data_IF_286980320848
#
_entry.id   IF_286980320848
#
_cell.length_a   1.000
_cell.length_b   1.000
_cell.length_c   1.000
_cell.angle_alpha   90.00
_cell.angle_beta   90.00
_cell.angle_gamma   90.00
#
_symmetry.space_group_name_H-M   'P 1'
#
loop_
_entity.id
_entity.type
_entity.pdbx_description
1 polymer ?
#
# COMPACT_ATOMS: atom_id res chain seq x y z
N UNK A 1 -12.31 -36.65 -21.12
CA UNK A 1 -12.20 -36.26 -19.56
C UNK A 1 -10.78 -35.41 -19.39
N UNK A 2 -10.89 -34.20 -18.65
CA UNK A 2 -9.65 -33.74 -18.26
C UNK A 2 -9.46 -33.68 -17.11
N UNK A 3 -7.87 -34.22 -16.64
CA UNK A 3 -7.55 -34.24 -15.66
C UNK A 3 -7.52 -33.31 -14.58
N UNK A 4 -8.25 -33.64 -13.40
CA UNK A 4 -8.24 -32.30 -12.34
C UNK A 4 -6.67 -32.35 -12.11
N UNK A 5 -6.61 -30.94 -12.31
CA UNK A 5 -5.54 -30.17 -11.67
C UNK A 5 -5.12 -30.42 -10.15
N UNK A 6 -4.33 -31.00 -9.86
CA UNK A 6 -3.98 -30.91 -8.22
C UNK A 6 -3.87 -29.55 -7.78
N UNK A 7 -5.22 -29.87 -6.32
CA UNK A 7 -5.44 -28.90 -5.86
C UNK A 7 -4.48 -28.62 -4.73
N UNK A 8 -3.20 -27.43 -4.86
CA UNK A 8 -2.53 -27.27 -3.99
C UNK A 8 -3.26 -26.91 -1.97
N UNK A 9 -2.52 -27.89 -1.70
CA UNK A 9 -3.01 -27.76 -0.12
C UNK A 9 -2.14 -26.26 0.10
N UNK A 10 -3.12 -26.01 0.49
CA UNK A 10 -2.88 -24.09 1.14
C UNK A 10 -2.26 -24.68 2.77
N UNK A 11 -1.21 -24.12 3.31
CA UNK A 11 -0.50 -24.34 4.55
C UNK A 11 -1.05 -23.72 5.42
N UNK A 12 -1.79 -24.30 6.63
CA UNK A 12 -2.52 -23.71 7.57
C UNK A 12 -2.29 -22.51 8.64
N UNK A 13 -0.84 -22.35 8.22
CA UNK A 13 0.01 -21.24 9.13
C UNK A 13 -0.32 -19.91 8.35
N UNK A 14 -0.39 -19.82 7.07
CA UNK A 14 -0.26 -19.00 5.99
C UNK A 14 -1.87 -18.06 6.55
N UNK A 15 -1.68 -16.61 7.53
CA UNK A 15 -2.92 -15.51 7.18
C UNK A 15 -2.36 -14.03 6.51
N UNK A 16 -2.04 -14.63 5.09
CA UNK A 16 -2.13 -13.75 4.18
C UNK A 16 -2.65 -14.20 3.06
N UNK A 17 -3.25 -13.17 1.97
CA UNK A 17 -4.00 -13.65 0.93
C UNK A 17 -3.12 -14.32 -0.17
N UNK A 18 -3.30 -15.41 -0.76
CA UNK A 18 -2.54 -15.34 -1.76
C UNK A 18 -2.64 -14.59 -2.92
N UNK A 19 -2.12 -14.64 -3.96
CA UNK A 19 -1.90 -14.14 -4.83
C UNK A 19 -3.37 -13.86 -6.18
N UNK A 20 -3.65 -15.47 -6.03
CA UNK A 20 -4.69 -15.75 -7.09
C UNK A 20 -6.48 -15.34 -6.11
N UNK A 21 -5.77 -14.92 -4.63
CA UNK A 21 -7.36 -14.29 -4.33
C UNK A 21 -7.80 -13.10 -4.66
N UNK A 22 -6.31 -12.03 -4.40
CA UNK A 22 -6.36 -10.70 -4.50
C UNK A 22 -6.69 -10.87 -6.01
N UNK A 23 -6.47 -11.37 -7.06
CA UNK A 23 -6.49 -11.28 -7.92
C UNK A 23 -8.29 -11.45 -8.46
N UNK A 24 -8.76 -12.68 -7.57
CA UNK A 24 -10.18 -12.83 -7.81
C UNK A 24 -11.26 -11.35 -7.04
N UNK A 25 -10.75 -11.29 -6.11
CA UNK A 25 -11.09 -10.11 -5.11
C UNK A 25 -11.26 -8.42 -6.15
N UNK A 26 -10.25 -8.44 -7.29
CA UNK A 26 -10.18 -7.55 -7.55
C UNK A 26 -11.18 -7.69 -9.31
N UNK A 27 -10.98 -9.41 -9.49
CA UNK A 27 -12.69 -9.32 -10.72
C UNK A 27 -14.06 -9.20 -10.41
N UNK A 28 -14.17 -9.68 -9.06
CA UNK A 28 -15.35 -9.41 -8.35
C UNK A 28 -16.11 -8.42 -8.21
N UNK A 29 -15.00 -6.84 -8.17
CA UNK A 29 -15.63 -5.63 -8.06
C UNK A 29 -17.03 -5.31 -9.21
N UNK A 30 -18.22 -5.27 -9.22
CA UNK A 30 -18.92 -4.77 -10.11
C UNK A 30 -18.99 -3.28 -10.59
N UNK A 31 -18.28 -2.11 -10.20
CA UNK A 31 -17.57 -1.00 -11.22
C UNK A 31 -16.70 -0.70 -11.28
N UNK A 32 -16.23 -0.29 -12.01
CA UNK A 32 -14.78 0.55 -12.19
C UNK A 32 -14.16 1.37 -11.04
N UNK A 33 -14.90 2.04 -9.91
CA UNK A 33 -14.15 2.52 -9.11
C UNK A 33 -13.90 1.45 -7.75
N UNK A 34 -14.51 0.50 -7.87
CA UNK A 34 -14.33 -0.35 -6.74
C UNK A 34 -13.13 -1.44 -7.64
N UNK A 35 -12.97 -1.72 -8.48
CA UNK A 35 -11.91 -2.46 -9.01
C UNK A 35 -10.88 -1.40 -9.21
N UNK A 36 -11.04 -0.20 -9.79
CA UNK A 36 -9.86 0.46 -9.60
C UNK A 36 -9.38 0.43 -7.66
N UNK A 37 -9.86 0.76 -6.98
CA UNK A 37 -9.46 0.71 -5.82
C UNK A 37 -9.21 -0.19 -4.97
N UNK A 38 -9.52 -1.79 -4.71
CA UNK A 38 -8.86 -3.03 -4.72
C UNK A 38 -7.53 -2.86 -5.78
N UNK A 39 -7.33 -2.83 -6.80
CA UNK A 39 -6.47 -2.89 -7.66
C UNK A 39 -5.52 -2.00 -7.06
N UNK A 40 -5.43 -0.42 -6.94
CA UNK A 40 -4.44 0.55 -6.08
C UNK A 40 -3.99 -0.15 -4.78
N UNK A 41 -4.53 -0.39 -4.14
CA UNK A 41 -4.38 -1.15 -2.31
C UNK A 41 -3.35 -1.89 -2.43
N UNK A 42 -3.78 -3.22 -3.65
CA UNK A 42 -2.95 -3.94 -3.62
C UNK A 42 -1.73 -3.89 -4.21
N UNK A 43 -1.83 -3.25 -5.32
CA UNK A 43 -0.46 -2.82 -6.40
C UNK A 43 0.46 -2.04 -5.78
N UNK A 44 -0.02 -0.36 -5.08
CA UNK A 44 1.00 0.46 -4.10
C UNK A 44 0.89 -0.32 -2.95
N UNK A 45 0.63 -0.89 -2.08
CA UNK A 45 0.47 -1.08 -0.78
C UNK A 45 0.30 0.38 0.41
N UNK A 46 -0.37 1.02 -0.39
CA UNK A 46 -0.50 2.55 0.24
C UNK A 46 -1.16 2.52 1.31
N UNK A 47 -1.47 3.42 2.01
CA UNK A 47 -2.57 2.81 3.26
C UNK A 47 -4.25 3.57 2.90
N UNK A 48 -5.35 3.01 3.33
CA UNK A 48 -6.51 3.49 2.81
C UNK A 48 -6.53 5.05 2.87
N UNK A 49 -6.20 5.70 3.66
CA UNK A 49 -6.16 6.80 3.95
C UNK A 49 -5.53 7.50 2.45
N UNK A 50 -4.38 7.29 2.11
CA UNK A 50 -3.55 7.45 1.08
C UNK A 50 -4.25 7.40 -0.09
N UNK A 51 -4.79 6.18 -0.32
CA UNK A 51 -5.36 6.25 -1.45
C UNK A 51 -6.76 6.53 -1.80
N UNK A 52 -7.56 6.89 -0.88
CA UNK A 52 -8.46 8.30 -0.94
C UNK A 52 -8.45 9.04 -0.84
N UNK A 53 -7.07 10.30 -0.82
CA UNK A 53 -6.58 11.14 -1.44
C UNK A 53 -6.39 10.95 -2.90
N UNK A 54 -5.89 10.27 -3.15
CA UNK A 54 -4.98 10.63 -4.60
C UNK A 54 -6.68 11.08 -5.62
N UNK A 55 -5.82 12.17 -6.56
CA UNK A 55 -6.25 12.67 -7.61
C UNK A 55 -5.78 11.97 -8.85
N UNK A 56 -6.46 12.67 -10.10
CA UNK A 56 -6.15 11.82 -11.41
C UNK A 56 -4.94 12.72 -12.20
N UNK A 57 -4.58 13.91 -10.91
CA UNK A 57 -2.85 14.56 -11.21
C UNK A 57 -1.81 13.49 -10.62
N UNK A 58 -2.41 12.81 -9.31
CA UNK A 58 -1.03 12.23 -8.84
C UNK A 58 -1.03 10.76 -9.65
N UNK A 59 -1.83 10.19 -10.73
CA UNK A 59 -1.72 9.54 -11.69
C UNK A 59 -0.38 9.69 -12.67
N UNK A 60 0.86 9.55 -12.37
CA UNK A 60 1.88 9.85 -13.55
C UNK A 60 2.11 8.60 -14.82
N UNK A 61 1.43 8.87 -16.08
CA UNK A 61 2.11 7.71 -16.79
C UNK A 61 3.50 8.02 -17.58
N UNK A 62 4.22 8.74 -17.55
CA UNK A 62 5.53 8.88 -18.01
C UNK A 62 6.28 8.21 -17.17
N UNK A 63 6.16 8.48 -16.10
CA UNK A 63 6.91 7.81 -14.53
C UNK A 63 6.27 6.53 -14.52
N UNK A 64 5.17 5.94 -14.95
CA UNK A 64 4.56 5.03 -14.77
C UNK A 64 4.37 4.63 -13.12
N UNK A 65 4.23 5.88 -12.50
CA UNK A 65 3.68 5.25 -11.13
C UNK A 65 2.51 6.54 -10.48
N UNK A 66 2.36 6.11 -9.26
CA UNK A 66 1.38 6.65 -8.57
C UNK A 66 2.21 7.94 -7.45
N UNK A 67 1.84 9.08 -7.78
CA UNK A 67 2.61 10.06 -6.27
C UNK A 67 1.28 9.93 -5.19
N UNK A 68 1.82 9.41 -4.28
CA UNK A 68 1.27 8.97 -2.54
C UNK A 68 1.20 9.95 -1.64
N UNK A 69 0.88 10.60 -0.96
CA UNK A 69 1.31 11.29 0.25
C UNK A 69 1.13 11.12 1.69
N UNK A 70 2.12 10.82 2.20
CA UNK A 70 2.00 10.56 3.64
C UNK A 70 1.44 11.26 4.28
N UNK A 71 0.26 11.22 4.74
CA UNK A 71 -1.23 11.73 5.52
C UNK A 71 -0.15 11.26 6.98
N UNK A 72 -0.35 10.41 7.11
CA UNK A 72 0.16 10.34 8.53
C UNK A 72 1.51 10.88 8.87
N UNK A 73 2.30 11.29 8.12
CA UNK A 73 3.25 11.96 8.38
C UNK A 73 2.87 13.13 9.80
N UNK A 74 2.85 13.11 10.65
CA UNK A 74 2.92 14.25 11.24
C UNK A 74 3.93 15.43 11.09
N UNK A 75 4.15 16.18 10.00
CA UNK A 75 4.86 17.32 9.66
C UNK A 75 5.13 17.82 10.60
N UNK A 76 6.43 17.62 11.07
CA UNK A 76 7.40 18.07 11.72
C UNK A 76 7.45 19.06 11.22
N UNK A 77 6.75 20.42 11.09
CA UNK A 77 7.16 21.54 10.52
C UNK A 77 7.97 21.89 11.40
N UNK A 78 9.52 22.76 11.46
CA UNK A 78 10.33 23.06 11.88
C UNK A 78 10.85 24.30 11.34
N UNK A 79 10.85 25.40 12.13
CA UNK A 79 11.89 26.73 11.90
C UNK A 79 13.01 26.59 11.15
N UNK A 80 13.42 27.08 10.22
CA UNK A 80 14.84 26.65 9.43
C UNK A 80 15.62 27.26 10.36
N UNK A 81 15.39 28.70 10.98
CA UNK A 81 16.22 29.21 11.83
C UNK A 81 16.86 28.64 13.25
N UNK A 82 15.82 28.19 13.94
CA UNK A 82 15.68 27.58 15.60
C UNK A 82 15.24 26.42 15.87
N UNK A 83 15.47 25.44 14.40
CA UNK A 83 14.61 24.20 14.64
C UNK A 83 13.04 24.01 15.56
N UNK A 84 13.09 25.10 15.78
CA UNK A 84 11.43 24.97 17.05
C UNK A 84 10.28 24.72 15.88
N UNK A 85 9.53 23.62 16.42
CA UNK A 85 8.25 23.04 16.31
C UNK A 85 7.07 23.87 15.59
N UNK A 86 6.86 23.82 14.31
CA UNK A 86 5.63 24.62 14.39
C UNK A 86 4.41 24.65 13.82
N UNK A 87 3.23 24.53 14.05
CA UNK A 87 2.10 24.31 13.57
C UNK A 87 1.44 24.52 12.38
N UNK A 88 0.20 23.96 11.09
CA UNK A 88 0.57 24.12 9.66
C UNK A 88 0.66 25.63 9.65
N UNK A 89 -0.52 26.40 10.18
CA UNK A 89 -1.14 27.78 10.46
C UNK A 89 0.14 28.93 10.65
N UNK A 90 1.47 28.38 11.42
CA UNK A 90 2.05 29.38 11.95
C UNK A 90 2.74 30.26 11.07
N UNK A 91 2.41 31.36 11.33
CA UNK A 91 2.82 32.35 10.22
C UNK A 91 4.37 32.98 10.43
N UNK A 92 4.45 33.18 11.94
CA UNK A 92 5.93 33.44 12.51
C UNK A 92 6.23 32.24 13.67
N UNK A 93 7.42 32.15 13.54
CA UNK A 93 7.89 31.19 14.64
C UNK A 93 7.81 31.42 16.08
N UNK A 94 6.95 30.93 17.37
CA UNK A 94 6.88 31.30 18.12
C UNK A 94 8.33 31.25 19.11
N UNK A 95 9.70 30.65 18.88
CA UNK A 95 10.61 30.19 19.41
C UNK A 95 11.47 31.29 19.55
N UNK A 96 11.78 31.80 17.74
CA UNK A 96 12.62 33.14 17.27
C UNK A 96 12.12 34.48 16.79
N UNK A 97 10.56 34.16 16.46
CA UNK A 97 9.73 35.55 15.55
C UNK A 97 9.93 35.32 14.23
N UNK A 98 11.11 34.46 13.38
CA UNK A 98 10.94 34.91 11.89
C UNK A 98 9.83 34.39 11.47
N UNK A 99 9.33 34.87 10.01
CA UNK A 99 8.80 34.80 9.45
C UNK A 99 9.19 33.50 8.72
N UNK A 100 7.99 32.51 8.50
CA UNK A 100 7.89 30.84 8.20
C UNK A 100 7.11 31.13 6.65
N UNK A 101 7.84 31.07 5.69
CA UNK A 101 7.67 31.40 4.15
C UNK A 101 6.50 30.44 3.68
N UNK A 102 5.79 30.40 3.11
CA UNK A 102 4.71 29.17 2.30
C UNK A 102 5.76 28.30 1.49
N UNK A 103 6.65 28.62 0.82
CA UNK A 103 7.97 28.08 0.07
C UNK A 103 8.65 27.40 1.06
N UNK A 104 8.99 27.24 1.75
CA UNK A 104 9.35 26.22 3.07
C UNK A 104 8.68 25.61 4.27
N UNK A 105 7.33 25.62 3.54
CA UNK A 105 6.04 25.32 4.09
C UNK A 105 5.91 23.84 2.87
N UNK A 106 5.78 24.21 1.97
CA UNK A 106 5.90 23.17 0.40
C UNK A 106 6.57 22.44 0.11
N UNK A 107 7.80 22.95 0.92
CA UNK A 107 9.45 21.96 0.38
C UNK A 107 9.13 21.23 1.59
N UNK A 108 9.12 20.91 2.79
CA UNK A 108 8.94 20.17 3.66
C UNK A 108 7.29 19.22 3.44
N UNK A 109 6.14 19.20 2.96
CA UNK A 109 5.13 19.37 2.28
C UNK A 109 5.69 18.15 1.42
N UNK A 110 6.63 18.18 0.34
CA UNK A 110 7.20 17.56 -0.68
C UNK A 110 8.16 16.43 -0.30
N UNK A 111 8.17 16.62 0.65
CA UNK A 111 9.63 15.35 0.99
C UNK A 111 8.20 14.49 1.99
N UNK A 112 7.18 14.58 2.19
CA UNK A 112 6.33 13.82 2.39
C UNK A 112 5.48 13.03 1.30
N UNK A 113 6.33 13.05 0.33
CA UNK A 113 5.58 12.61 -1.01
C UNK A 113 6.61 11.27 -1.43
N UNK A 114 5.94 10.12 -1.70
CA UNK A 114 6.52 9.47 -3.12
C UNK A 114 6.56 8.87 -4.50
N UNK A 115 7.03 8.47 -4.77
CA UNK A 115 6.26 8.31 -6.35
C UNK A 115 6.05 6.32 -5.83
N UNK A 116 5.21 5.65 -5.66
CA UNK A 116 5.27 4.28 -5.97
C UNK A 116 5.00 3.86 -7.68
N UNK A 117 6.20 3.36 -7.82
CA UNK A 117 5.85 2.05 -9.37
C UNK A 117 4.66 1.34 -9.71
N UNK A 118 4.14 1.49 -10.47
CA UNK A 118 3.08 1.09 -10.82
C UNK A 118 3.17 -0.07 -12.23
N UNK A 119 2.46 -1.33 -12.70
CA UNK A 119 2.50 -1.65 -14.28
C UNK A 119 1.32 -0.72 -14.94
N UNK A 120 1.77 -0.88 -16.23
CA UNK A 120 1.59 0.14 -17.37
C UNK A 120 -0.26 -0.18 -17.16
N UNK A 121 -0.76 -1.23 -16.92
CA UNK A 121 -2.10 -1.85 -17.08
C UNK A 121 -2.85 -0.84 -15.93
N UNK A 122 -2.45 -0.83 -14.82
CA UNK A 122 -2.88 0.04 -13.97
C UNK A 122 -3.24 1.33 -13.78
N UNK A 123 -2.39 2.16 -14.59
CA UNK A 123 -2.22 3.50 -14.95
C UNK A 123 -3.06 3.51 -16.19
N UNK A 124 -3.05 2.58 -16.93
CA UNK A 124 -4.60 2.42 -17.67
C UNK A 124 -6.01 2.82 -17.19
N UNK A 125 -6.35 1.81 -16.31
CA UNK A 125 -7.32 1.79 -16.00
C UNK A 125 -7.70 2.81 -14.61
N UNK A 126 -6.63 3.59 -14.18
CA UNK A 126 -7.18 4.19 -13.33
C UNK A 126 -7.27 5.94 -13.92
N UNK A 127 -6.58 5.83 -15.36
CA UNK A 127 -6.71 7.15 -16.81
C UNK A 127 -8.44 7.05 -16.84
N UNK A 128 -8.62 5.57 -17.19
CA UNK A 128 -9.80 5.15 -17.95
C UNK A 128 -10.85 5.60 -17.10
N UNK A 129 -10.63 5.21 -15.78
CA UNK A 129 -12.22 5.73 -14.40
C UNK A 129 -11.98 7.14 -14.41
N UNK A 130 -10.69 7.87 -14.58
CA UNK A 130 -10.56 9.38 -14.14
C UNK A 130 -11.25 10.08 -15.32
N UNK A 131 -11.28 9.51 -16.83
CA UNK A 131 -12.02 10.31 -17.65
C UNK A 131 -13.52 10.04 -17.71
N UNK A 132 -14.37 9.18 -17.14
CA UNK A 132 -15.26 8.77 -16.90
C UNK A 132 -16.12 9.14 -16.12
N UNK A 133 -15.09 9.49 -15.06
CA UNK A 133 -15.55 9.77 -13.78
C UNK A 133 -15.89 11.58 -13.80
N UNK A 134 -16.85 11.73 -14.03
CA UNK A 134 -17.39 13.64 -13.89
C UNK A 134 -16.71 13.75 -12.04
N UNK A 135 -15.73 15.04 -12.62
CA UNK A 135 -15.46 15.40 -11.02
C UNK A 135 -16.16 16.49 -10.23
N UNK A 136 -16.70 15.75 -9.03
CA UNK A 136 -17.05 16.59 -8.24
C UNK A 136 -17.01 18.29 -8.04
N UNK A 137 -18.16 19.22 -7.62
CA UNK A 137 -17.64 20.57 -7.74
C UNK A 137 -16.77 20.56 -5.95
N UNK A 138 -15.45 20.70 -6.21
CA UNK A 138 -14.84 20.76 -5.01
C UNK A 138 -14.29 19.11 -4.21
N UNK A 139 -14.38 18.05 -4.86
CA UNK A 139 -13.94 16.66 -4.65
C UNK A 139 -13.32 16.07 -5.76
N UNK A 140 -12.12 16.18 -6.04
CA UNK A 140 -11.15 15.99 -7.41
C UNK A 140 -10.73 14.44 -6.83
N UNK A 141 -11.08 13.93 -6.01
CA UNK A 141 -10.25 12.37 -5.51
C UNK A 141 -10.73 11.35 -6.23
N UNK A 142 -9.90 10.47 -7.15
CA UNK A 142 -10.36 9.10 -7.50
C UNK A 142 -11.57 8.66 -6.90
N UNK A 143 -11.66 8.64 -5.86
CA UNK A 143 -11.97 7.58 -4.75
C UNK A 143 -13.09 8.62 -3.46
N UNK A 144 -13.99 9.38 -4.11
CA UNK A 144 -15.03 10.08 -2.89
C UNK A 144 -15.83 8.99 -2.08
N UNK A 145 -14.99 8.62 -1.06
CA UNK A 145 -15.76 7.76 -0.59
C UNK A 145 -14.91 7.67 0.98
N UNK A 146 -15.83 7.20 1.84
CA UNK A 146 -15.10 6.69 3.23
C UNK A 146 -14.37 5.73 3.50
N UNK A 147 -13.79 6.13 4.59
CA UNK A 147 -12.69 4.58 4.85
C UNK A 147 -13.58 3.62 5.01
N UNK A 148 -14.51 3.62 5.81
CA UNK A 148 -15.64 2.52 6.14
C UNK A 148 -16.04 1.74 5.11
N UNK A 149 -16.47 2.91 3.90
CA UNK A 149 -17.24 2.28 2.55
C UNK A 149 -16.14 1.89 2.24
N UNK A 150 -14.60 2.35 1.60
CA UNK A 150 -13.68 1.47 1.53
C UNK A 150 -13.48 0.03 1.55
N UNK A 151 -13.78 -0.49 3.26
CA UNK A 151 -13.45 -1.08 3.80
C UNK A 151 -14.71 -2.55 3.13
N UNK A 152 -15.88 -1.79 3.67
CA UNK A 152 -17.25 -2.45 2.95
C UNK A 152 -17.13 -2.93 1.45
N UNK A 153 -16.55 -1.93 0.16
CA UNK A 153 -16.56 -2.39 -1.13
C UNK A 153 -15.54 -3.72 -0.94
N UNK A 154 -14.13 -3.80 0.08
CA UNK A 154 -13.37 -4.86 -0.32
C UNK A 154 -13.97 -5.99 0.41
N UNK A 155 -15.09 -6.42 1.61
CA UNK A 155 -15.64 -7.50 1.87
C UNK A 155 -16.57 -7.93 0.90
N UNK A 156 -17.44 -6.67 0.42
CA UNK A 156 -18.55 -7.26 -0.96
C UNK A 156 -17.37 -7.77 -2.21
N UNK A 157 -16.61 -7.58 -2.32
CA UNK A 157 -15.85 -8.08 -3.47
C UNK A 157 -15.44 -9.14 -3.09
N UNK A 158 -14.70 -9.56 -1.23
CA UNK A 158 -14.27 -10.83 -1.48
C UNK A 158 -15.46 -12.05 -1.09
N UNK A 159 -16.77 -11.50 -0.70
CA UNK A 159 -17.64 -12.14 -0.44
C UNK A 159 -17.92 -13.06 -2.00
N UNK A 160 -18.36 -12.11 -3.23
CA UNK A 160 -18.40 -12.22 -4.72
C UNK A 160 -17.74 -13.14 -5.26
N UNK A 161 -16.29 -12.95 -4.64
CA UNK A 161 -14.91 -14.16 -5.18
C UNK A 161 -15.06 -15.19 -4.66
N UNK A 162 -16.17 -15.46 -3.19
CA UNK A 162 -16.16 -17.07 -2.58
C UNK A 162 -15.43 -17.29 -1.56
N UNK A 163 -14.15 -15.96 -1.11
CA UNK A 163 -13.65 -16.15 -0.21
C UNK A 163 -14.58 -15.28 1.38
N UNK A 164 -15.79 -16.13 1.56
CA UNK A 164 -16.20 -16.04 3.08
C UNK A 164 -16.04 -17.19 3.98
N UNK A 165 -16.18 -16.23 5.33
CA UNK A 165 -15.37 -16.67 6.71
C UNK A 165 -14.87 -17.60 6.97
N UNK A 166 -14.76 -19.21 6.10
CA UNK A 166 -13.82 -20.36 6.43
C UNK A 166 -12.13 -19.97 6.37
N UNK A 167 -11.40 -19.42 5.38
CA UNK A 167 -10.13 -18.57 5.21
C UNK A 167 -10.24 -17.04 6.61
N UNK A 168 -11.09 -16.38 7.06
CA UNK A 168 -11.19 -15.54 8.24
C UNK A 168 -11.38 -16.48 9.65
N UNK A 169 -11.52 -17.79 9.54
CA UNK A 169 -11.72 -18.42 10.75
C UNK A 169 -10.29 -18.79 11.42
N UNK A 170 -9.15 -18.56 10.62
CA UNK A 170 -7.32 -18.55 10.89
C UNK A 170 -7.04 -17.75 11.71
N UNK A 171 -8.05 -16.98 12.60
CA UNK A 171 -7.37 -16.31 13.13
C UNK A 171 -8.33 -15.62 14.79
N UNK A 172 -7.99 -16.11 16.09
CA UNK A 172 -8.74 -15.55 16.90
C UNK A 172 -9.54 -14.91 17.54
N UNK A 173 -9.56 -13.86 16.08
CA UNK A 173 -10.73 -12.52 16.29
C UNK A 173 -11.34 -12.21 15.10
N UNK A 174 -12.52 -12.09 15.19
CA UNK A 174 -13.48 -11.60 13.89
C UNK A 174 -12.77 -10.48 13.11
N UNK A 175 -11.58 -10.56 12.50
CA UNK A 175 -10.77 -9.34 11.47
C UNK A 175 -11.33 -9.77 9.81
N UNK A 176 -12.88 -9.67 9.66
CA UNK A 176 -13.31 -9.21 8.18
C UNK A 176 -12.33 -8.80 7.58
N UNK A 177 -11.80 -9.35 6.07
CA UNK A 177 -11.35 -8.59 4.99
C UNK A 177 -10.95 -7.14 4.93
N UNK A 178 -10.20 -6.47 5.15
CA UNK A 178 -9.44 -5.12 5.69
C UNK A 178 -8.83 -4.69 4.33
N UNK A 179 -8.41 -3.01 3.79
CA UNK A 179 -7.53 -2.60 3.53
C UNK A 179 -5.88 -2.96 3.50
N UNK A 180 -5.82 -3.33 5.22
CA UNK A 180 -4.54 -3.82 5.67
C UNK A 180 -3.98 -5.43 5.09
N UNK A 181 -5.18 -6.39 4.78
CA UNK A 181 -5.24 -7.59 4.42
C UNK A 181 -4.24 -7.33 3.09
N UNK A 182 -4.90 -6.44 2.35
CA UNK A 182 -4.55 -6.46 0.82
C UNK A 182 -2.29 -5.70 0.73
N UNK A 183 -2.49 -4.32 1.66
CA UNK A 183 -1.24 -4.51 1.97
C UNK A 183 -0.23 -5.67 2.34
N UNK A 184 -0.88 -6.22 3.34
CA UNK A 184 0.16 -7.29 3.77
C UNK A 184 0.10 -8.50 2.71
N UNK A 185 -1.22 -8.73 1.92
CA UNK A 185 -0.22 -9.50 0.77
C UNK A 185 0.47 -9.07 -0.24
N UNK A 186 0.86 -7.80 -0.58
CA UNK A 186 1.55 -7.71 -1.75
C UNK A 186 3.10 -7.50 -0.87
N UNK A 187 3.12 -7.09 0.08
CA UNK A 187 4.11 -7.07 0.65
C UNK A 187 4.88 -8.45 0.91
N UNK A 188 4.19 -9.48 1.30
CA UNK A 188 4.50 -10.94 1.45
C UNK A 188 5.07 -11.32 0.11
N UNK A 189 4.15 -10.78 -1.08
CA UNK A 189 4.35 -11.86 -2.34
C UNK A 189 5.55 -11.11 -3.14
N UNK A 190 6.06 -9.79 -2.51
CA UNK A 190 6.96 -8.80 -3.51
C UNK A 190 8.30 -9.80 -2.77
N UNK A 191 8.13 -9.81 -1.51
CA UNK A 191 9.49 -10.52 -1.11
C UNK A 191 9.95 -12.03 -1.45
N UNK A 192 8.38 -12.57 -1.59
CA UNK A 192 8.46 -14.05 -1.70
C UNK A 192 9.07 -14.03 -3.62
N UNK A 193 8.44 -13.69 -4.19
CA UNK A 193 9.07 -13.30 -5.57
C UNK A 193 10.61 -12.56 -5.73
N UNK A 194 11.14 -11.51 -5.00
CA UNK A 194 12.01 -10.59 -4.94
C UNK A 194 13.69 -12.05 -4.34
N UNK A 195 12.86 -13.20 -3.45
CA UNK A 195 13.57 -14.56 -2.93
C UNK A 195 13.48 -15.48 -4.20
N UNK A 196 12.76 -15.43 -4.85
CA UNK A 196 12.81 -16.66 -5.74
C UNK A 196 13.64 -15.84 -6.92
N UNK A 197 13.53 -14.82 -7.45
CA UNK A 197 14.62 -13.95 -8.51
C UNK A 197 16.06 -13.84 -7.59
N UNK A 198 16.03 -14.61 -6.43
CA UNK A 198 17.93 -14.71 -6.20
C UNK A 198 18.54 -12.90 -5.47
N UNK A 199 16.71 -12.27 -5.37
CA UNK A 199 17.78 -10.81 -5.22
C UNK A 199 17.93 -10.65 -3.27
N UNK A 200 18.90 -9.50 -3.10
CA UNK A 200 19.38 -9.82 -1.83
C UNK A 200 18.17 -9.40 -0.71
N UNK A 201 17.44 -9.91 0.34
CA UNK A 201 16.83 -9.80 1.25
C UNK A 201 16.57 -8.28 1.83
N UNK A 202 17.63 -7.84 1.71
CA UNK A 202 17.63 -6.42 2.72
C UNK A 202 17.55 -5.23 2.00
N UNK A 203 17.82 -5.23 0.52
CA UNK A 203 17.43 -4.59 -0.20
C UNK A 203 16.17 -4.56 -0.71
N UNK A 204 15.59 -5.35 -1.19
CA UNK A 204 14.07 -6.30 -1.43
C UNK A 204 13.22 -5.33 -0.51
N UNK A 205 14.15 -5.79 1.05
CA UNK A 205 12.81 -5.30 2.30
C UNK A 205 12.94 -3.42 2.41
N UNK A 206 14.64 -2.75 2.06
CA UNK A 206 14.53 -1.37 2.07
C UNK A 206 13.28 -0.77 0.70
N UNK A 207 13.49 -1.28 -0.18
CA UNK A 207 12.83 -1.03 -1.69
C UNK A 207 11.26 -1.05 -1.28
N UNK A 208 10.54 -2.25 -0.59
CA UNK A 208 9.69 -2.35 0.12
C UNK A 208 9.15 -1.42 1.07
N UNK A 209 10.08 -0.75 2.31
CA UNK A 209 9.84 0.36 2.90
C UNK A 209 9.48 1.56 2.19
N UNK A 210 10.14 1.79 1.27
CA UNK A 210 10.46 3.11 0.03
C UNK A 210 8.66 3.38 -0.46
N UNK A 211 8.40 2.07 -1.27
CA UNK A 211 6.97 1.62 -1.62
C UNK A 211 5.95 1.42 -0.66
N UNK A 212 6.01 1.33 0.24
CA UNK A 212 5.09 0.83 1.44
C UNK A 212 4.58 2.27 2.50
N UNK A 213 6.13 3.02 2.41
CA UNK A 213 6.15 4.37 3.31
C UNK A 213 6.03 4.22 4.76
N UNK A 214 6.67 2.85 5.11
CA UNK A 214 7.09 2.65 6.50
C UNK A 214 8.15 3.61 7.32
N UNK A 215 7.88 3.80 8.63
CA UNK A 215 9.11 5.19 9.01
C UNK A 215 9.88 4.13 9.98
N UNK A 216 9.68 2.60 10.03
CA UNK A 216 10.17 1.49 10.70
C UNK A 216 10.47 0.59 9.89
N UNK A 217 12.01 0.04 10.09
CA UNK A 217 12.05 -1.41 9.26
C UNK A 217 11.45 -2.22 10.15
N UNK A 218 10.91 -2.05 11.40
CA UNK A 218 10.57 -3.55 12.54
C UNK A 218 8.76 -3.86 11.74
N UNK A 219 8.09 -2.58 11.35
CA UNK A 219 6.93 -3.26 10.74
C UNK A 219 7.02 -3.53 9.55
N UNK A 220 7.86 -3.72 8.98
CA UNK A 220 8.37 -4.76 7.35
C UNK A 220 8.65 -5.66 7.52
N UNK A 221 9.96 -5.83 8.29
CA UNK A 221 10.74 -7.15 9.07
C UNK A 221 9.63 -8.24 9.43
N UNK A 222 8.58 -8.20 9.63
CA UNK A 222 7.29 -8.96 10.17
C UNK A 222 7.10 -9.96 8.87
N UNK A 223 7.19 -9.15 7.56
CA UNK A 223 6.98 -10.05 5.75
C UNK A 223 8.01 -11.07 5.97
N UNK A 224 9.23 -10.76 6.52
CA UNK A 224 10.24 -11.56 5.99
C UNK A 224 10.15 -12.71 7.21
N UNK A 225 9.75 -14.39 6.57
CA UNK A 225 9.83 -15.52 6.95
C UNK A 225 11.60 -15.92 6.74
N UNK A 226 11.90 -15.99 7.86
CA UNK A 226 13.00 -16.85 7.95
C UNK A 226 13.14 -18.45 8.58
N UNK A 227 13.05 -19.08 7.33
CA UNK A 227 12.60 -20.83 7.83
C UNK A 227 14.23 -21.25 8.32
N UNK A 228 13.84 -22.38 9.26
CA UNK A 228 15.13 -22.56 10.39
C UNK A 228 15.98 -23.72 8.77
N UNK A 229 15.54 -24.07 7.78
CA UNK A 229 16.81 -24.26 6.59
C UNK A 229 17.42 -23.33 6.13
N UNK A 230 16.62 -22.61 5.58
CA UNK A 230 17.67 -20.68 5.41
C UNK A 230 18.76 -20.49 6.48
N UNK A 231 18.26 -20.59 7.77
CA UNK A 231 19.21 -20.15 9.07
C UNK A 231 20.03 -21.64 8.97
N UNK A 232 20.09 -22.19 8.75
CA UNK A 232 21.55 -24.08 8.70
C UNK A 232 21.84 -23.71 7.45
N UNK A 233 21.57 -23.10 5.93
CA UNK A 233 22.22 -23.31 5.16
C UNK A 233 22.82 -22.18 4.97
N UNK A 234 22.36 -20.73 5.75
CA UNK A 234 23.68 -19.33 6.27
C UNK A 234 24.68 -19.84 7.33
N UNK A 235 24.23 -20.43 8.41
CA UNK A 235 25.47 -20.80 8.77
C UNK A 235 26.50 -21.26 8.62
N UNK A 236 26.13 -22.66 7.69
CA UNK A 236 27.03 -23.54 6.85
C UNK A 236 27.75 -22.96 6.20
N UNK A 237 27.25 -21.79 5.24
CA UNK A 237 28.26 -21.10 4.48
C UNK A 237 29.36 -19.91 5.33
N UNK A 238 28.91 -19.42 5.65
CA UNK A 238 29.49 -18.23 6.74
C UNK A 238 30.75 -19.37 7.63
N UNK A 239 30.43 -20.19 8.20
CA UNK A 239 31.35 -20.74 8.87
C UNK A 239 32.17 -21.71 8.31
N UNK A 240 32.59 -21.71 6.85
CA UNK A 240 33.00 -22.96 6.32
C UNK A 240 34.29 -21.47 5.63
#
# INVERSE_FOLDING_TARGET
>A
MPKRSKLVATDPTKNVLEWEECQRIEAAATNQRDRCLVRVLYRTACRVSEALALTPDDVLPRRQGIMVNHLKQRLLLKCPSCAHRLARDTKFCPGCGDGISLAQRELQEEHSRRLVPVDAETIRLLRKYARVKAPRPGDHRLFPITRQRARQVIQECARRAGLDMTVMLRTDREHLLSPHRLRDAFATHTLARSAEMGLDATESLRMLQEVVGHRSAATTMKYLKVGAKEVKSWYEKVTE
#
